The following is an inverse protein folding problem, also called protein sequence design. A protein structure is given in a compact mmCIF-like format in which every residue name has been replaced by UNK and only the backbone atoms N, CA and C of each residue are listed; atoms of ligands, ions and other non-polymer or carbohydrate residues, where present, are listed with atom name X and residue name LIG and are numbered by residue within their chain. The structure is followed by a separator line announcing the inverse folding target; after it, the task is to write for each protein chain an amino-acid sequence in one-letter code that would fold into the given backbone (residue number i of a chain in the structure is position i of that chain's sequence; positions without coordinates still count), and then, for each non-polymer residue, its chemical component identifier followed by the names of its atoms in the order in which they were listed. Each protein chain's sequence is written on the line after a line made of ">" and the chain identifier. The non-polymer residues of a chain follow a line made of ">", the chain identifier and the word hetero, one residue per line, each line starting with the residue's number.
data_IF_013661381348
#
_entry.id   IF_013661381348
#
_cell.length_a   1.000
_cell.length_b   1.000
_cell.length_c   1.000
_cell.angle_alpha   90.00
_cell.angle_beta   90.00
_cell.angle_gamma   90.00
#
_symmetry.space_group_name_H-M   'P 1'
#
loop_
_entity.id
_entity.type
_entity.pdbx_description
1 polymer ?
#
# COMPACT_ATOMS: atom_id res chain seq x y z
N UNK A 1 -8.20 22.36 1.29
CA UNK A 1 -8.57 20.78 1.42
C UNK A 1 -8.51 20.31 3.33
N UNK A 2 -9.75 20.24 3.91
CA UNK A 2 -9.72 20.57 4.91
C UNK A 2 -8.94 18.79 5.67
N UNK A 3 -7.89 19.20 6.53
CA UNK A 3 -6.62 17.87 6.97
C UNK A 3 -7.56 17.56 7.84
N UNK A 4 -8.08 16.47 6.79
CA UNK A 4 -9.42 15.03 8.13
C UNK A 4 -8.29 14.26 9.21
N UNK A 5 -8.87 14.81 10.15
CA UNK A 5 -7.90 14.38 11.57
C UNK A 5 -7.20 13.20 11.87
N UNK A 6 -6.49 12.60 10.54
CA UNK A 6 -5.78 11.20 10.39
C UNK A 6 -4.51 11.83 10.46
N UNK A 7 -3.75 13.26 10.57
CA UNK A 7 -2.47 13.69 10.70
C UNK A 7 -2.28 12.55 11.98
N UNK A 8 -2.68 13.77 13.16
CA UNK A 8 -2.62 13.07 14.43
C UNK A 8 -2.38 11.81 14.45
N UNK A 9 -3.04 11.13 14.14
CA UNK A 9 -3.27 9.55 14.45
C UNK A 9 -1.99 9.05 13.97
N UNK A 10 -1.41 9.44 12.77
CA UNK A 10 -1.00 8.27 12.35
C UNK A 10 0.87 8.86 12.16
N UNK A 11 0.95 10.18 12.69
CA UNK A 11 2.37 10.80 13.45
C UNK A 11 3.65 9.71 13.93
N UNK A 12 2.47 9.21 15.37
CA UNK A 12 4.19 8.40 15.43
C UNK A 12 4.17 7.23 14.76
N UNK A 13 3.28 6.36 13.86
CA UNK A 13 3.73 5.81 13.04
C UNK A 13 4.50 5.47 11.76
N UNK A 14 4.39 7.26 11.44
CA UNK A 14 5.02 7.63 10.78
C UNK A 14 6.68 7.46 10.41
N UNK A 15 7.24 7.41 11.96
CA UNK A 15 8.62 7.03 12.12
C UNK A 15 8.81 5.64 12.05
N UNK A 16 7.61 4.53 11.76
CA UNK A 16 8.01 3.21 11.74
C UNK A 16 7.58 2.93 9.91
N UNK A 17 7.90 3.94 9.26
CA UNK A 17 7.78 3.83 7.53
C UNK A 17 6.51 3.67 7.20
N UNK A 18 5.37 3.43 8.08
CA UNK A 18 3.94 3.07 7.68
C UNK A 18 2.76 4.05 8.55
N UNK A 19 1.71 4.56 8.01
CA UNK A 19 0.58 5.39 8.45
C UNK A 19 0.25 4.21 9.79
N UNK A 20 -0.28 4.47 10.91
CA UNK A 20 -1.07 3.59 11.78
C UNK A 20 -2.29 2.94 10.44
N UNK A 21 -3.20 4.12 10.12
CA UNK A 21 -4.61 3.66 9.26
C UNK A 21 -3.85 4.71 7.67
N UNK A 22 -4.26 3.56 6.69
CA UNK A 22 -4.31 4.27 5.34
C UNK A 22 -4.41 3.19 4.98
N UNK A 23 -4.29 3.44 3.05
CA UNK A 23 -4.34 2.11 1.93
C UNK A 23 -3.06 2.51 1.05
N UNK A 24 -2.08 1.59 0.88
CA UNK A 24 -1.10 1.41 -0.13
C UNK A 24 -1.62 2.14 -1.25
N UNK A 25 -0.07 2.68 -1.52
CA UNK A 25 -0.35 3.48 -3.37
C UNK A 25 0.17 2.06 -4.37
N UNK A 26 -0.24 2.24 -5.39
CA UNK A 26 -0.26 1.78 -6.51
C UNK A 26 0.78 1.34 -7.11
N UNK A 27 1.66 0.85 -7.91
CA UNK A 27 2.95 0.89 -8.64
C UNK A 27 2.14 1.70 -9.75
N UNK A 28 3.02 2.13 -10.46
CA UNK A 28 3.06 3.52 -11.44
C UNK A 28 2.76 2.00 -12.36
N UNK A 29 1.99 2.21 -13.55
CA UNK A 29 1.41 1.36 -14.56
C UNK A 29 2.77 1.25 -15.25
N UNK A 30 3.07 0.32 -15.91
CA UNK A 30 4.16 0.20 -17.34
C UNK A 30 5.23 0.07 -16.93
N UNK A 31 5.54 0.01 -15.41
CA UNK A 31 7.16 -0.14 -14.86
C UNK A 31 7.66 -1.41 -14.23
N UNK A 32 6.61 -2.04 -13.93
CA UNK A 32 6.49 -3.26 -13.21
C UNK A 32 6.62 -2.91 -11.89
N UNK A 33 6.32 -1.88 -11.30
CA UNK A 33 6.75 -1.57 -9.72
C UNK A 33 5.76 -2.19 -8.56
N UNK A 34 6.22 -2.35 -7.51
CA UNK A 34 5.81 -3.07 -6.41
C UNK A 34 4.44 -1.98 -5.59
N UNK A 35 3.39 -3.04 -5.32
CA UNK A 35 1.95 -1.97 -4.98
C UNK A 35 2.90 -1.53 -3.36
N UNK A 36 2.52 -0.24 -2.57
CA UNK A 36 2.82 0.16 -1.50
C UNK A 36 2.21 -1.17 -0.70
N UNK A 37 2.47 -0.77 0.86
CA UNK A 37 1.62 -1.41 2.18
C UNK A 37 0.92 -1.03 2.60
N UNK A 38 -0.49 -1.01 3.01
CA UNK A 38 -1.29 -0.54 3.53
C UNK A 38 -0.89 -0.03 4.93
N UNK A 39 -1.78 0.44 5.67
CA UNK A 39 -1.05 0.99 7.43
C UNK A 39 -0.99 0.26 7.68
N UNK A 40 -0.37 0.49 9.06
CA UNK A 40 0.20 -0.67 10.27
C UNK A 40 -1.05 -1.89 10.88
N UNK A 41 -2.01 -0.85 11.52
CA UNK A 41 -3.28 -1.75 11.86
C UNK A 41 -4.44 -1.54 10.86
N UNK A 42 -4.73 -0.64 10.12
CA UNK A 42 -5.68 -0.66 9.07
C UNK A 42 -5.50 0.36 7.94
N UNK A 43 -6.00 -0.69 6.93
CA UNK A 43 -5.65 -0.45 5.36
C UNK A 43 -5.33 -1.43 4.74
N UNK A 44 -5.87 -1.64 3.27
CA UNK A 44 -5.82 -2.61 2.03
C UNK A 44 -3.70 -2.15 1.92
N UNK A 45 -3.27 -3.42 1.02
CA UNK A 45 -2.28 -2.79 -0.02
C UNK A 45 -2.43 -2.93 -1.04
N UNK A 46 -1.67 -2.23 -1.70
CA UNK A 46 -2.09 -1.58 -3.10
C UNK A 46 -1.43 -3.09 -4.33
N UNK A 47 -1.97 -2.62 -5.36
CA UNK A 47 -1.58 -3.84 -6.89
C UNK A 47 -0.29 -3.06 -6.77
N UNK A 48 0.35 -4.24 -7.72
CA UNK A 48 1.53 -4.16 -8.08
C UNK A 48 1.12 -3.45 -9.89
N UNK A 49 2.15 -2.92 -10.17
CA UNK A 49 2.19 -2.29 -11.27
C UNK A 49 2.24 -3.69 -12.60
N UNK A 50 1.34 -3.88 -13.95
CA UNK A 50 1.72 -4.53 -14.95
C UNK A 50 3.37 -4.33 -15.92
N UNK A 51 4.16 -4.94 -15.96
CA UNK A 51 5.37 -4.71 -16.19
C UNK A 51 5.72 -4.98 -18.01
N UNK A 52 6.04 -4.25 -18.65
CA UNK A 52 6.34 -4.58 -19.96
C UNK A 52 7.55 -5.17 -20.00
N UNK A 53 7.28 -6.05 -20.61
CA UNK A 53 7.79 -7.66 -20.99
C UNK A 53 8.61 -8.33 -20.11
N UNK A 54 7.95 -8.15 -18.82
CA UNK A 54 8.92 -8.85 -17.06
C UNK A 54 7.56 -9.27 -16.58
N UNK A 55 8.15 -9.98 -15.47
CA UNK A 55 6.70 -9.45 -14.84
C UNK A 55 6.45 -8.57 -13.58
N UNK A 56 4.99 -8.45 -13.77
CA UNK A 56 4.91 -7.19 -12.96
C UNK A 56 5.10 -7.45 -11.59
N UNK A 57 4.96 -5.93 -10.69
CA UNK A 57 5.58 -5.87 -9.30
C UNK A 57 4.66 -6.74 -8.59
N UNK A 58 4.97 -7.06 -7.55
CA UNK A 58 4.32 -7.65 -6.52
C UNK A 58 3.12 -6.71 -5.31
N UNK A 59 2.20 -7.65 -5.36
CA UNK A 59 1.15 -6.58 -4.35
C UNK A 59 1.62 -6.42 -3.20
N UNK A 60 0.84 -5.08 -2.40
CA UNK A 60 1.28 -4.52 -1.27
C UNK A 60 0.95 -5.06 0.17
N UNK A 61 1.30 -5.38 0.95
CA UNK A 61 0.72 -6.17 2.54
C UNK A 61 -0.39 -5.82 2.69
N UNK A 62 -1.66 -5.59 3.27
CA UNK A 62 -2.30 -5.20 4.18
C UNK A 62 -2.16 -5.20 5.19
N UNK A 63 -3.25 -4.32 6.39
CA UNK A 63 -2.75 -3.72 7.69
C UNK A 63 -2.78 -5.32 8.60
N UNK A 64 -1.78 -5.23 9.44
CA UNK A 64 -2.09 -6.28 10.88
C UNK A 64 -2.21 -7.58 10.09
N UNK A 65 -1.17 -7.97 9.50
CA UNK A 65 -0.83 -9.44 8.44
C UNK A 65 -2.05 -9.61 7.66
N UNK A 66 -2.87 -9.12 7.24
CA UNK A 66 -4.20 -9.01 5.95
C UNK A 66 -5.93 -9.08 6.94
N UNK A 67 -5.47 -8.88 8.08
CA UNK A 67 -6.50 -8.94 8.87
C UNK A 67 -7.95 -7.64 9.16
N UNK A 68 -7.00 -6.43 8.74
CA UNK A 68 -7.82 -5.37 8.75
C UNK A 68 -7.30 -4.16 7.57
N UNK A 69 -7.34 -5.44 6.66
CA UNK A 69 -7.27 -4.45 5.34
C UNK A 69 -6.52 -6.06 4.24
N UNK A 70 -7.04 -6.29 3.03
CA UNK A 70 -6.29 -6.75 2.28
C UNK A 70 -5.09 -6.39 1.51
N UNK A 71 -4.58 -7.90 1.03
CA UNK A 71 -3.03 -7.76 0.50
C UNK A 71 -3.86 -7.11 -1.07
N UNK A 72 -2.78 -6.41 -1.72
CA UNK A 72 -3.12 -5.84 -3.06
C UNK A 72 -2.88 -7.52 -3.95
N UNK A 73 -3.59 -7.24 -5.31
CA UNK A 73 -2.70 -8.34 -6.15
C UNK A 73 -1.41 -7.75 -6.89
N UNK A 74 -0.83 -8.99 -7.27
CA UNK A 74 0.31 -8.83 -8.29
C UNK A 74 -0.20 -8.48 -9.40
N UNK A 75 0.82 -7.29 -10.17
CA UNK A 75 0.80 -6.67 -11.68
C UNK A 75 1.04 -8.03 -12.60
N UNK A 76 0.17 -8.88 -13.13
CA UNK A 76 0.25 -9.39 -14.34
C UNK A 76 1.02 -8.59 -15.14
N UNK A 77 2.08 -9.53 -16.42
CA UNK A 77 2.27 -8.98 -17.46
C UNK A 77 1.88 -8.26 -18.60
#
# INVERSE_FOLDING_TARGET
>A
MPKRCWGPINTPTQLLGRPLIGNGANGAPGTGANGGAGGLLIGNGANGAPGTGANGGAGGLGGLGGAFGTPGADGNP
#
